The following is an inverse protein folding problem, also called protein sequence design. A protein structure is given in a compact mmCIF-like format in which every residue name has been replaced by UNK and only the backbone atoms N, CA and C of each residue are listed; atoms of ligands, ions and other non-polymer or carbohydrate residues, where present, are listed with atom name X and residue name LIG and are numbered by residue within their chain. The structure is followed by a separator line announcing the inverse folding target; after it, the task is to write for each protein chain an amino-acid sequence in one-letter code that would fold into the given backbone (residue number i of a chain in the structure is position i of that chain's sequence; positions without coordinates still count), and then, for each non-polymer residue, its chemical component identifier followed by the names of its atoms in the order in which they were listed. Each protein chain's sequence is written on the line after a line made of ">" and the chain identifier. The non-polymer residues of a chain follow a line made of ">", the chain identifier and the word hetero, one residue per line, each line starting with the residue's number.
data_IF_333840148772
#
_entry.id   IF_333840148772
#
_cell.length_a   1.000
_cell.length_b   1.000
_cell.length_c   1.000
_cell.angle_alpha   90.00
_cell.angle_beta   90.00
_cell.angle_gamma   90.00
#
_symmetry.space_group_name_H-M   'P 1'
#
loop_
_entity.id
_entity.type
_entity.pdbx_description
1 polymer ?
#
# COMPACT_ATOMS: atom_id res chain seq x y z
N UNK A 1 -23.59 -4.49 -16.91
CA UNK A 1 -22.12 -4.47 -16.61
C UNK A 1 -21.08 -5.80 -16.59
N UNK A 2 -20.02 -5.61 -17.37
CA UNK A 2 -18.99 -6.21 -17.32
C UNK A 2 -18.47 -6.44 -16.24
N UNK A 3 -17.52 -7.54 -15.82
CA UNK A 3 -16.59 -7.58 -14.68
C UNK A 3 -15.70 -6.39 -14.28
N UNK A 4 -15.05 -5.77 -15.68
CA UNK A 4 -14.16 -4.53 -15.77
C UNK A 4 -14.63 -3.48 -14.87
N UNK A 5 -15.91 -2.98 -15.65
CA UNK A 5 -16.92 -1.91 -15.27
C UNK A 5 -17.22 -1.85 -13.92
N UNK A 6 -17.74 -3.21 -13.12
CA UNK A 6 -17.49 -3.30 -11.39
C UNK A 6 -16.69 -3.13 -10.89
N UNK A 7 -15.81 -4.03 -10.57
CA UNK A 7 -14.06 -3.53 -10.16
C UNK A 7 -13.42 -2.45 -10.44
N UNK A 8 -13.41 -1.57 -11.87
CA UNK A 8 -13.02 0.13 -11.47
C UNK A 8 -14.51 0.54 -10.66
N UNK A 9 -15.09 0.64 -10.48
CA UNK A 9 -16.60 1.42 -9.66
C UNK A 9 -15.83 0.54 -8.27
N UNK A 10 -15.46 -0.62 -8.31
CA UNK A 10 -15.40 -0.90 -6.30
C UNK A 10 -14.16 -0.90 -5.83
N UNK A 11 -13.10 -0.30 -6.93
CA UNK A 11 -11.29 0.13 -6.58
C UNK A 11 -11.93 1.95 -6.28
N UNK A 12 -13.06 2.08 -6.74
CA UNK A 12 -12.76 3.75 -6.80
C UNK A 12 -11.93 4.06 -7.69
N UNK A 13 -12.02 3.79 -9.16
CA UNK A 13 -11.00 4.27 -9.87
C UNK A 13 -11.50 5.49 -10.62
N UNK A 14 -10.76 6.63 -11.13
CA UNK A 14 -11.23 7.46 -11.24
C UNK A 14 -10.45 8.07 -12.75
N UNK A 15 -11.09 8.61 -14.18
CA UNK A 15 -10.69 8.65 -15.32
C UNK A 15 -9.47 9.54 -15.06
N UNK A 16 -8.32 8.95 -15.45
CA UNK A 16 -8.02 7.79 -16.59
C UNK A 16 -8.19 6.57 -16.63
N UNK A 17 -7.86 6.12 -15.41
CA UNK A 17 -7.60 4.91 -14.56
C UNK A 17 -8.79 4.00 -15.03
N UNK A 18 -9.14 2.70 -15.33
CA UNK A 18 -9.67 1.91 -15.43
C UNK A 18 -9.63 0.33 -15.32
N UNK A 19 -10.28 -0.77 -15.14
CA UNK A 19 -9.67 -1.86 -15.06
C UNK A 19 -10.28 -2.36 -16.43
N UNK A 20 -8.89 -2.70 -17.27
CA UNK A 20 -9.08 -3.32 -18.66
C UNK A 20 -9.13 -4.74 -19.26
N UNK A 21 -9.10 -5.28 -18.14
CA UNK A 21 -9.12 -7.09 -18.05
C UNK A 21 -9.16 -7.49 -16.78
N UNK A 22 -9.97 -8.57 -16.33
CA UNK A 22 -9.90 -9.48 -15.21
C UNK A 22 -9.89 -10.70 -15.50
N UNK A 23 -8.52 -11.32 -14.84
CA UNK A 23 -8.32 -12.57 -15.01
C UNK A 23 -8.74 -13.42 -13.07
N UNK A 24 -10.01 -14.61 -13.59
CA UNK A 24 -10.35 -15.12 -12.22
C UNK A 24 -9.84 -16.48 -12.10
N UNK A 25 -8.37 -17.27 -11.52
CA UNK A 25 -8.39 -18.38 -11.24
C UNK A 25 -8.55 -19.04 -10.18
N UNK A 26 -10.04 -20.14 -10.29
CA UNK A 26 -10.84 -20.35 -8.94
C UNK A 26 -9.93 -21.36 -8.50
N UNK A 27 -8.96 -22.12 -8.83
CA UNK A 27 -8.41 -23.20 -8.71
C UNK A 27 -7.30 -22.85 -7.42
N UNK A 28 -6.98 -21.74 -7.91
CA UNK A 28 -5.87 -20.65 -7.11
C UNK A 28 -6.05 -20.05 -5.85
N UNK A 29 -7.28 -19.87 -6.07
CA UNK A 29 -8.25 -18.33 -5.14
C UNK A 29 -7.69 -17.15 -5.71
N UNK A 30 -7.43 -16.77 -6.77
CA UNK A 30 -6.66 -16.05 -7.29
C UNK A 30 -7.24 -14.95 -8.04
N UNK A 31 -7.55 -13.82 -8.25
CA UNK A 31 -8.46 -12.49 -8.38
C UNK A 31 -7.14 -11.37 -9.33
N UNK A 32 -7.01 -11.38 -10.62
CA UNK A 32 -5.84 -10.44 -11.08
C UNK A 32 -6.84 -9.04 -12.05
N UNK A 33 -6.69 -8.19 -11.40
CA UNK A 33 -7.48 -7.14 -11.83
C UNK A 33 -6.15 -5.91 -12.46
N UNK A 34 -6.20 -5.92 -14.34
CA UNK A 34 -5.16 -5.73 -14.81
C UNK A 34 -6.10 -3.69 -14.71
N UNK A 35 -4.86 -2.94 -14.47
CA UNK A 35 -5.63 -1.21 -14.27
C UNK A 35 -4.69 -0.75 -15.42
N UNK A 36 -5.44 0.26 -16.12
CA UNK A 36 -5.25 0.51 -17.55
C UNK A 36 -5.25 2.13 -17.55
N UNK A 37 -5.09 2.85 -18.36
CA UNK A 37 -5.49 4.22 -19.35
C UNK A 37 -5.43 4.36 -20.65
N UNK A 38 -6.48 5.02 -21.42
CA UNK A 38 -6.31 5.21 -22.46
C UNK A 38 -5.12 5.67 -23.02
N UNK A 39 -4.94 5.65 -24.77
CA UNK A 39 -3.66 6.38 -25.16
C UNK A 39 -4.27 7.66 -25.59
N UNK A 40 -2.92 8.33 -25.20
CA UNK A 40 -2.79 9.93 -25.28
C UNK A 40 -3.57 10.24 -23.83
N UNK A 41 -3.84 9.91 -23.20
CA UNK A 41 -3.86 10.16 -21.00
C UNK A 41 -2.54 11.21 -20.96
N UNK A 42 -2.70 12.05 -20.68
CA UNK A 42 -1.77 12.94 -19.73
C UNK A 42 -1.59 12.65 -17.90
N UNK A 43 -0.76 13.13 -17.99
CA UNK A 43 -0.71 13.05 -16.02
C UNK A 43 0.49 14.12 -15.57
N UNK A 44 0.17 14.22 -14.16
CA UNK A 44 0.32 15.03 -13.14
C UNK A 44 2.40 15.22 -12.74
N UNK A 45 2.83 15.91 -13.12
CA UNK A 45 4.65 15.30 -12.80
C UNK A 45 4.88 15.04 -11.19
N UNK A 46 5.37 14.42 -10.74
CA UNK A 46 5.36 13.96 -9.21
C UNK A 46 5.83 15.26 -8.78
N UNK A 47 6.71 15.73 -9.41
CA UNK A 47 7.54 16.96 -8.75
C UNK A 47 6.75 18.54 -8.75
N UNK A 48 6.27 18.76 -9.52
CA UNK A 48 5.79 20.33 -10.09
C UNK A 48 4.01 20.20 -10.00
N UNK A 49 3.46 18.65 -10.44
CA UNK A 49 1.90 19.04 -10.60
C UNK A 49 1.52 18.76 -12.16
N UNK A 50 2.55 19.57 -13.06
CA UNK A 50 2.15 20.25 -14.21
C UNK A 50 1.83 18.71 -15.23
N UNK A 51 0.69 19.12 -15.41
CA UNK A 51 0.28 17.94 -16.78
C UNK A 51 0.87 17.50 -17.89
N UNK A 52 1.69 16.52 -17.91
CA UNK A 52 2.78 16.32 -19.17
C UNK A 52 2.28 14.81 -19.60
N UNK A 53 3.03 14.48 -21.49
CA UNK A 53 2.86 13.36 -22.00
C UNK A 53 3.95 12.33 -21.36
N UNK A 54 2.81 11.13 -21.43
CA UNK A 54 3.68 9.60 -21.05
C UNK A 54 4.77 9.75 -22.13
N UNK A 55 5.45 9.09 -21.46
CA UNK A 55 7.00 8.86 -22.08
C UNK A 55 7.40 7.69 -22.71
N UNK A 56 6.56 6.48 -21.66
CA UNK A 56 6.53 5.61 -21.46
C UNK A 56 6.11 4.84 -20.41
N UNK A 57 6.10 3.30 -20.01
CA UNK A 57 5.24 2.70 -18.49
C UNK A 57 6.16 1.10 -18.40
N UNK A 58 5.82 1.78 -16.80
CA UNK A 58 6.75 0.54 -16.27
C UNK A 58 5.53 -0.14 -15.74
N UNK A 59 5.81 -1.89 -15.63
CA UNK A 59 4.75 -2.49 -14.84
C UNK A 59 5.22 -2.83 -13.27
N UNK A 60 4.04 -2.87 -12.94
CA UNK A 60 4.08 -2.76 -11.30
C UNK A 60 2.62 -3.90 -10.90
N UNK A 61 3.12 -4.36 -9.56
CA UNK A 61 1.84 -5.34 -9.18
C UNK A 61 1.88 -5.36 -7.61
N UNK A 62 1.01 -5.24 -7.48
CA UNK A 62 0.03 -4.99 -6.08
C UNK A 62 -0.83 -5.88 -5.33
N UNK A 63 -0.56 -6.54 -4.17
CA UNK A 63 -1.54 -7.40 -3.30
C UNK A 63 -2.50 -6.44 -2.74
N UNK A 64 -3.85 -6.60 -2.93
CA UNK A 64 -4.98 -5.69 -2.78
C UNK A 64 -5.82 -6.90 -1.37
N UNK A 65 -6.85 -5.95 -0.57
CA UNK A 65 -7.89 -6.85 0.28
C UNK A 65 -8.13 -8.30 -1.23
N UNK A 66 -8.40 -8.97 -0.01
CA UNK A 66 -9.41 -10.06 -0.77
C UNK A 66 -10.30 -9.70 -1.22
N UNK A 67 -11.12 -10.44 -2.74
CA UNK A 67 -11.98 -9.69 -3.16
C UNK A 67 -12.97 -11.56 -3.14
N UNK A 68 -14.15 -11.86 -1.72
CA UNK A 68 -14.69 -13.07 -1.53
C UNK A 68 -14.15 -13.91 -1.24
N UNK A 69 -12.77 -13.71 -0.14
CA UNK A 69 -11.67 -14.57 0.07
C UNK A 69 -10.55 -15.38 -0.88
N UNK A 70 -11.00 -14.27 -2.05
CA UNK A 70 -9.52 -14.88 -3.87
C UNK A 70 -8.58 -13.81 -3.29
N UNK A 71 -7.33 -14.43 -3.42
CA UNK A 71 -6.41 -12.54 -3.14
C UNK A 71 -6.52 -12.22 -4.21
N UNK A 72 -6.08 -11.04 -3.88
CA UNK A 72 -6.61 -9.88 -5.16
C UNK A 72 -5.15 -9.28 -5.58
N UNK A 73 -4.74 -9.06 -6.79
CA UNK A 73 -3.54 -8.88 -7.32
C UNK A 73 -3.58 -7.40 -8.41
N UNK A 74 -3.55 -6.19 -8.00
CA UNK A 74 -3.74 -5.00 -9.27
C UNK A 74 -2.29 -5.16 -10.25
N UNK A 75 -2.63 -4.92 -11.28
CA UNK A 75 -1.57 -4.77 -12.19
C UNK A 75 -1.44 -3.71 -13.03
N UNK A 76 -0.46 -2.91 -12.91
CA UNK A 76 -0.64 -1.92 -13.92
C UNK A 76 0.61 -1.11 -14.12
N UNK A 77 0.37 -0.75 -15.62
CA UNK A 77 1.59 0.15 -16.27
C UNK A 77 1.62 1.40 -15.96
N UNK A 78 2.77 1.77 -14.98
CA UNK A 78 2.58 3.08 -14.38
C UNK A 78 3.11 4.19 -15.63
N UNK A 79 3.07 4.65 -15.36
CA UNK A 79 3.58 5.77 -16.32
C UNK A 79 4.58 6.60 -15.95
N UNK A 80 5.81 6.70 -16.92
CA UNK A 80 6.37 7.85 -16.37
C UNK A 80 6.39 8.97 -17.71
N UNK A 81 6.28 10.24 -17.11
CA UNK A 81 5.94 11.68 -17.87
C UNK A 81 7.55 12.13 -18.31
N UNK A 82 7.29 13.03 -19.40
CA UNK A 82 8.15 13.77 -19.70
C UNK A 82 8.61 15.14 -19.41
N UNK A 83 8.51 15.60 -18.74
CA UNK A 83 8.62 16.66 -17.67
C UNK A 83 9.84 18.26 -18.31
N UNK A 84 9.42 19.00 -18.73
CA UNK A 84 10.60 19.96 -19.48
C UNK A 84 11.61 20.71 -18.40
N UNK A 85 10.88 20.14 -17.04
CA UNK A 85 11.59 21.16 -16.23
C UNK A 85 12.51 20.50 -15.35
N UNK A 86 11.80 18.40 -15.33
CA UNK A 86 11.94 18.18 -14.17
C UNK A 86 12.06 17.03 -15.23
N UNK A 87 12.57 16.95 -15.96
CA UNK A 87 12.71 15.48 -17.15
C UNK A 87 11.89 14.24 -16.95
N UNK A 88 12.36 12.79 -17.04
CA UNK A 88 11.65 11.92 -16.88
C UNK A 88 11.21 11.59 -15.42
N UNK A 89 9.94 11.17 -14.85
CA UNK A 89 9.57 11.21 -13.84
C UNK A 89 8.68 10.02 -13.89
N UNK A 90 8.72 8.57 -13.01
CA UNK A 90 7.26 8.03 -12.87
C UNK A 90 6.15 8.71 -12.01
N UNK A 91 4.90 8.69 -11.86
CA UNK A 91 3.91 9.34 -11.47
C UNK A 91 3.32 8.72 -10.46
N UNK A 92 3.01 9.05 -8.97
CA UNK A 92 2.70 8.37 -8.27
C UNK A 92 0.91 7.90 -8.39
N UNK A 93 0.34 6.62 -8.21
CA UNK A 93 -0.74 6.03 -8.41
C UNK A 93 -1.42 6.58 -7.42
N UNK A 94 -3.06 6.36 -6.73
CA UNK A 94 -4.09 6.67 -6.49
C UNK A 94 -3.96 5.46 -5.34
N UNK A 95 -3.63 4.45 -5.58
CA UNK A 95 -3.91 3.20 -4.92
C UNK A 95 -2.78 2.09 -3.75
N UNK A 96 -1.61 2.95 -3.94
CA UNK A 96 -0.27 2.46 -3.82
C UNK A 96 0.84 3.67 -3.61
N UNK A 97 1.46 3.48 -2.57
CA UNK A 97 2.49 3.89 -2.44
C UNK A 97 4.04 3.62 -2.73
N UNK A 98 4.51 4.87 -2.74
CA UNK A 98 5.91 4.51 -3.87
C UNK A 98 6.62 3.25 -2.74
N UNK A 99 7.04 2.55 -4.12
CA UNK A 99 7.92 1.43 -3.73
C UNK A 99 6.76 0.10 -2.57
N UNK A 100 5.59 0.17 -2.45
CA UNK A 100 4.86 -0.93 -1.61
C UNK A 100 4.42 -1.74 -2.61
N UNK A 101 4.56 -2.75 -2.08
CA UNK A 101 3.67 -4.20 -2.89
C UNK A 101 2.56 -4.18 -2.37
N UNK A 102 1.74 -3.39 -2.11
CA UNK A 102 0.93 -3.72 -1.23
C UNK A 102 -0.09 -2.07 -1.72
N UNK A 103 -1.69 -2.31 -1.99
CA UNK A 103 -2.64 -1.02 -1.88
C UNK A 103 -2.50 0.01 -0.58
N UNK A 104 -2.75 0.78 -0.59
CA UNK A 104 -3.20 1.50 0.62
C UNK A 104 -4.31 1.34 1.21
N UNK A 105 -5.51 0.83 0.38
CA UNK A 105 -6.37 0.34 1.46
C UNK A 105 -5.71 -1.41 2.58
N UNK A 106 -5.35 -2.36 1.48
CA UNK A 106 -4.21 -3.42 2.41
C UNK A 106 -3.05 -3.06 3.40
N UNK A 107 -2.37 -1.67 2.86
CA UNK A 107 -1.86 -2.07 4.23
C UNK A 107 -2.41 -0.91 5.79
N UNK A 108 -4.28 -0.24 5.09
CA UNK A 108 -4.57 0.19 6.51
C UNK A 108 -4.90 -1.00 6.97
N UNK A 109 -5.72 -2.03 6.49
CA UNK A 109 -6.38 -3.54 7.04
C UNK A 109 -5.04 -3.89 7.79
N UNK A 110 -3.87 -3.77 7.42
CA UNK A 110 -2.31 -4.71 8.22
C UNK A 110 -2.44 -3.90 9.12
N UNK A 111 -2.40 -2.36 9.27
CA UNK A 111 -2.27 -1.68 10.05
C UNK A 111 -3.16 -1.46 11.00
N UNK A 112 -4.80 -1.54 10.77
CA UNK A 112 -5.23 -1.90 11.73
C UNK A 112 -5.50 -3.46 12.58
N UNK A 113 -5.04 -4.30 12.09
CA UNK A 113 -5.28 -5.59 12.52
C UNK A 113 -4.04 -5.45 13.86
N UNK A 114 -2.43 -5.13 13.09
CA UNK A 114 -1.03 -5.45 13.96
C UNK A 114 -1.75 -4.88 15.23
N UNK A 115 -2.41 -3.96 15.17
CA UNK A 115 -2.83 -2.97 16.51
C UNK A 115 -3.02 -3.93 17.70
N UNK A 116 -3.85 -4.89 17.09
CA UNK A 116 -4.78 -6.13 18.19
C UNK A 116 -4.34 -6.98 18.19
N UNK A 117 -3.24 -7.18 17.38
CA UNK A 117 -2.96 -9.12 17.33
C UNK A 117 -1.51 -9.36 17.19
N UNK A 118 -0.72 -9.90 17.23
CA UNK A 118 1.07 -10.09 17.09
C UNK A 118 0.87 -10.08 15.77
N UNK A 119 2.05 -9.35 15.05
CA UNK A 119 2.46 -9.53 13.22
C UNK A 119 2.21 -11.24 12.16
N UNK A 120 3.16 -11.84 13.19
CA UNK A 120 2.61 -13.20 12.80
C UNK A 120 1.51 -13.97 12.36
N UNK A 121 0.62 -13.23 13.52
CA UNK A 121 -0.81 -13.55 13.18
C UNK A 121 -1.78 -13.16 12.01
N UNK A 122 -1.22 -11.48 11.97
CA UNK A 122 -1.57 -11.02 11.08
C UNK A 122 -1.23 -11.31 9.77
N UNK A 123 0.05 -11.55 9.89
CA UNK A 123 0.80 -12.23 8.64
C UNK A 123 -0.12 -13.65 7.74
N UNK A 124 -0.39 -14.49 8.76
CA UNK A 124 -1.44 -15.49 8.42
C UNK A 124 -2.48 -15.58 8.00
N UNK A 125 -2.98 -14.94 8.63
CA UNK A 125 -4.30 -14.28 8.28
C UNK A 125 -4.79 -13.43 7.23
N UNK A 126 -3.87 -12.76 6.79
CA UNK A 126 -3.90 -12.28 5.56
C UNK A 126 -3.04 -12.96 4.54
N UNK A 127 -2.65 -14.26 4.64
CA UNK A 127 -1.86 -15.15 3.19
C UNK A 127 -0.60 -14.27 3.11
N UNK A 128 0.01 -13.32 4.06
CA UNK A 128 1.58 -12.96 3.46
C UNK A 128 2.66 -12.87 5.06
N UNK A 129 3.53 -12.95 4.08
CA UNK A 129 4.80 -12.86 5.76
C UNK A 129 4.94 -11.65 6.22
N UNK A 130 5.52 -11.95 7.60
CA UNK A 130 5.72 -10.95 8.69
C UNK A 130 6.83 -10.43 7.88
N UNK A 131 7.57 -10.18 7.45
CA UNK A 131 8.56 -9.30 7.14
C UNK A 131 8.05 -8.19 5.90
N UNK A 132 7.01 -8.96 5.25
CA UNK A 132 6.41 -7.70 4.38
C UNK A 132 5.53 -6.72 5.38
N UNK A 133 4.99 -7.06 6.42
CA UNK A 133 4.16 -6.63 7.01
C UNK A 133 5.19 -5.29 8.16
N UNK A 134 6.01 -5.75 9.01
CA UNK A 134 7.23 -4.55 9.12
C UNK A 134 7.72 -3.83 8.50
N UNK A 135 7.87 -4.39 6.94
CA UNK A 135 7.74 -2.45 5.73
C UNK A 135 7.05 -1.90 5.91
N UNK A 136 5.73 -2.18 6.41
CA UNK A 136 4.64 -1.63 6.29
C UNK A 136 4.47 -0.84 7.59
N UNK A 137 4.94 -0.93 8.65
CA UNK A 137 4.59 -0.91 10.30
C UNK A 137 6.00 0.21 10.64
N UNK A 138 7.57 -0.19 9.77
CA UNK A 138 8.33 0.47 9.90
C UNK A 138 8.19 2.24 8.66
N UNK A 139 6.96 1.91 7.83
CA UNK A 139 6.88 2.83 7.28
C UNK A 139 6.09 4.03 7.98
N UNK A 140 4.83 3.36 8.81
CA UNK A 140 4.20 4.15 9.17
C UNK A 140 4.09 4.53 10.59
N UNK A 141 4.93 3.92 11.65
CA UNK A 141 4.61 4.11 12.86
C UNK A 141 5.77 4.97 13.01
N UNK A 142 7.46 5.40 12.95
CA UNK A 142 8.13 6.16 12.70
C UNK A 142 7.24 7.30 12.14
N UNK A 143 6.69 7.46 11.04
CA UNK A 143 6.03 9.11 10.73
C UNK A 143 4.91 9.36 11.90
N UNK A 144 4.03 8.52 12.18
CA UNK A 144 3.28 8.69 13.44
C UNK A 144 3.95 9.01 14.70
N UNK A 145 5.10 8.42 14.98
CA UNK A 145 5.79 8.79 16.13
C UNK A 145 6.34 10.29 16.36
N UNK A 146 6.55 10.53 15.04
CA UNK A 146 7.33 12.25 14.49
C UNK A 146 6.16 13.23 15.34
N UNK A 147 5.17 12.82 14.96
CA UNK A 147 3.71 14.00 15.32
C UNK A 147 3.24 13.60 16.48
N UNK A 148 3.28 13.01 17.35
CA UNK A 148 3.19 12.68 18.97
C UNK A 148 3.88 13.91 19.95
N UNK A 149 2.56 14.89 20.25
CA UNK A 149 3.16 15.99 21.30
C UNK A 149 2.97 15.47 22.54
N UNK A 150 4.34 15.32 23.15
CA UNK A 150 4.57 15.07 24.22
C UNK A 150 4.54 16.47 25.54
N UNK A 151 4.49 17.34 25.06
CA UNK A 151 4.53 18.80 26.05
C UNK A 151 3.68 18.97 26.98
N UNK A 152 2.70 17.98 27.54
CA UNK A 152 2.06 17.77 28.85
C UNK A 152 1.73 16.59 29.32
N UNK A 153 3.09 15.89 29.16
CA UNK A 153 2.96 14.62 29.44
C UNK A 153 4.25 15.00 31.23
N UNK A 154 3.73 14.94 31.63
CA UNK A 154 4.08 15.60 33.76
C UNK A 154 4.63 13.81 34.13
N UNK A 155 3.80 12.68 33.93
CA UNK A 155 4.73 11.78 34.97
C UNK A 155 4.61 10.47 33.59
N UNK A 156 5.72 10.00 34.21
CA UNK A 156 5.90 8.52 32.98
C UNK A 156 6.03 6.99 33.42
N UNK A 157 5.35 6.24 33.50
CA UNK A 157 5.39 4.89 33.93
C UNK A 157 6.36 3.72 33.34
N UNK A 158 7.36 3.72 33.94
CA UNK A 158 8.63 2.85 32.91
C UNK A 158 8.40 1.35 33.37
N UNK A 159 8.10 0.06 32.57
CA UNK A 159 8.09 -1.27 33.18
C UNK A 159 9.47 -1.79 32.08
N UNK A 160 9.79 -3.07 32.75
CA UNK A 160 11.13 -3.50 31.91
C UNK A 160 10.88 -4.96 32.16
N UNK A 161 10.19 -5.99 31.24
CA UNK A 161 10.25 -7.27 31.38
C UNK A 161 11.47 -7.77 30.13
N UNK A 162 12.00 -9.21 31.07
CA UNK A 162 13.13 -9.89 30.22
C UNK A 162 12.67 -10.68 29.13
N UNK A 163 12.68 -10.56 28.08
CA UNK A 163 12.51 -11.51 26.94
C UNK A 163 13.02 -12.53 26.34
N UNK A 164 14.08 -12.95 26.48
CA UNK A 164 14.59 -14.50 26.40
C UNK A 164 16.06 -14.27 27.65
N UNK A 165 16.46 -15.05 27.83
CA UNK A 165 17.99 -15.08 28.67
C UNK A 165 19.01 -14.81 27.56
N UNK A 166 19.96 -13.74 28.67
CA UNK A 166 20.96 -13.07 27.64
C UNK A 166 20.79 -11.62 28.06
N UNK A 167 19.94 -11.38 28.89
CA UNK A 167 20.00 -9.18 29.13
C UNK A 167 19.49 -8.70 28.32
N UNK A 168 18.42 -9.71 27.62
CA UNK A 168 17.36 -8.49 26.18
C UNK A 168 16.18 -8.21 26.55
N UNK A 169 15.95 -6.93 27.07
CA UNK A 169 14.86 -6.71 27.62
C UNK A 169 13.96 -5.72 26.58
N UNK A 170 12.75 -5.67 26.82
CA UNK A 170 11.15 -5.17 26.16
C UNK A 170 10.74 -3.91 27.38
N UNK A 171 11.23 -2.81 27.42
CA UNK A 171 10.86 -1.78 27.68
C UNK A 171 9.59 -1.30 27.47
N UNK A 172 8.46 -0.29 28.36
CA UNK A 172 7.28 -0.32 28.04
C UNK A 172 6.95 1.01 28.67
N UNK A 173 6.80 2.13 27.79
CA UNK A 173 6.70 3.34 28.36
C UNK A 173 5.36 4.16 28.48
N UNK A 174 4.60 4.16 29.49
CA UNK A 174 3.33 4.55 29.73
C UNK A 174 3.35 6.07 29.98
N UNK A 175 2.75 7.03 29.80
CA UNK A 175 1.95 8.74 30.17
C UNK A 175 0.68 8.58 31.10
#
# INVERSE_FOLDING_TARGET
>A
MVPEELFSLALGLVPPWLVDHVTFTVEEKRLDLHINFPKGSRFACSVCGEECPVHDTRDHTWRHMDFFQHEAYLHARVPRVKCQEHGVHQISVPWAREGSHFTLLFEALIMTLVREMPVLTVARLVGETDTLLWRVIDHYVPEARTRVDMAHVHAVGVDETSSRRGHDYITLFVD
#
